data_IF_221469856397
#
_entry.id   IF_221469856397
#
_cell.length_a   1.000
_cell.length_b   1.000
_cell.length_c   1.000
_cell.angle_alpha   90.00
_cell.angle_beta   90.00
_cell.angle_gamma   90.00
#
_symmetry.space_group_name_H-M   'P 1'
#
loop_
_entity.id
_entity.type
_entity.pdbx_description
1 polymer ?
#
# COMPACT_ATOMS: atom_id res chain seq x y z
N UNK A 1 6.37 37.04 -17.60
CA UNK A 1 5.11 37.50 -16.90
C UNK A 1 4.60 37.50 -16.27
N UNK A 2 4.76 37.83 -14.69
CA UNK A 2 3.79 36.81 -13.78
C UNK A 2 2.71 38.01 -13.47
N UNK A 3 1.64 36.89 -12.72
CA UNK A 3 0.41 37.60 -12.94
C UNK A 3 0.11 37.07 -10.70
N UNK A 4 -0.71 37.79 -10.24
CA UNK A 4 -0.73 38.11 -8.81
C UNK A 4 -1.96 36.75 -8.64
N UNK A 5 -1.77 35.59 -8.05
CA UNK A 5 -2.86 34.77 -7.81
C UNK A 5 -3.77 35.36 -7.19
N UNK A 6 -4.09 36.04 -6.55
CA UNK A 6 -5.30 36.64 -6.02
C UNK A 6 -5.97 37.72 -6.42
N UNK A 7 -5.70 38.44 -7.60
CA UNK A 7 -6.15 39.86 -8.42
C UNK A 7 -6.25 39.53 -9.90
N UNK A 8 -5.05 38.88 -9.96
CA UNK A 8 -4.66 38.68 -12.24
C UNK A 8 -3.76 39.49 -12.65
N UNK A 9 -3.83 40.91 -10.99
CA UNK A 9 -2.78 42.21 -11.63
C UNK A 9 -1.36 41.39 -12.06
N UNK A 10 -0.86 42.25 -13.44
CA UNK A 10 0.72 41.88 -13.50
C UNK A 10 1.44 42.46 -12.29
N UNK A 11 2.33 41.74 -11.91
CA UNK A 11 3.45 42.13 -11.25
C UNK A 11 5.19 41.83 -11.59
N UNK A 12 5.59 42.60 -11.47
CA UNK A 12 7.20 42.39 -11.37
C UNK A 12 7.82 41.13 -11.30
N UNK A 13 8.83 40.68 -11.71
CA UNK A 13 9.24 39.18 -11.20
C UNK A 13 10.10 39.40 -9.95
N UNK A 14 10.75 40.55 -9.25
CA UNK A 14 11.17 40.72 -8.12
C UNK A 14 10.25 41.72 -7.12
N UNK A 15 8.97 41.70 -7.41
CA UNK A 15 8.30 42.45 -6.23
C UNK A 15 8.29 41.43 -5.23
N UNK A 16 7.98 42.07 -3.79
CA UNK A 16 7.56 40.76 -2.68
C UNK A 16 6.55 41.19 -2.42
N UNK A 17 5.59 42.08 -2.67
CA UNK A 17 4.27 42.60 -2.50
C UNK A 17 3.77 43.11 -4.16
N UNK A 18 2.46 42.68 -4.10
CA UNK A 18 1.39 43.15 -5.05
C UNK A 18 1.16 44.49 -4.74
N UNK A 19 1.18 45.57 -6.02
CA UNK A 19 0.58 46.79 -5.43
C UNK A 19 -0.49 47.02 -5.79
N UNK A 20 -1.06 46.28 -6.46
CA UNK A 20 -2.36 46.67 -6.23
C UNK A 20 -3.40 45.80 -5.05
N UNK A 21 -3.24 44.60 -4.97
CA UNK A 21 -4.09 44.10 -3.73
C UNK A 21 -3.40 44.06 -2.71
N UNK A 22 -1.88 44.19 -2.45
CA UNK A 22 -1.13 43.78 -0.95
C UNK A 22 -1.41 42.56 -1.16
N UNK A 23 -1.03 41.94 -1.57
CA UNK A 23 -0.61 40.17 -1.60
C UNK A 23 0.76 39.73 -1.42
N UNK A 24 1.07 39.31 -0.33
CA UNK A 24 2.50 39.33 -0.27
C UNK A 24 2.93 38.00 -0.92
N UNK A 25 4.24 38.37 -1.95
CA UNK A 25 4.44 37.49 -2.62
C UNK A 25 5.99 36.68 -2.25
N UNK A 26 6.50 37.22 -0.98
CA UNK A 26 7.65 37.09 -0.50
C UNK A 26 7.86 35.17 -0.12
N UNK A 27 6.74 34.50 0.07
CA UNK A 27 6.09 33.32 0.34
C UNK A 27 6.39 32.03 -0.80
N UNK A 28 6.73 32.45 -1.94
CA UNK A 28 7.17 31.54 -3.39
C UNK A 28 9.00 31.14 -2.82
N UNK A 29 9.58 31.51 -2.43
CA UNK A 29 10.70 31.39 -2.49
C UNK A 29 11.22 31.06 -0.68
N UNK A 30 10.64 30.77 -0.17
CA UNK A 30 11.38 30.38 1.29
C UNK A 30 10.71 28.66 1.11
N UNK A 31 11.57 27.81 1.44
CA UNK A 31 11.32 26.41 1.44
C UNK A 31 10.40 25.80 2.99
N UNK A 32 9.32 26.72 3.43
CA UNK A 32 8.65 26.43 4.25
C UNK A 32 7.79 25.09 3.86
N UNK A 33 7.39 24.25 3.39
CA UNK A 33 6.67 23.57 2.42
C UNK A 33 7.30 21.79 2.82
N UNK A 34 8.67 21.84 2.79
CA UNK A 34 8.99 20.47 3.30
C UNK A 34 8.18 19.60 4.71
N UNK A 35 9.13 20.41 5.69
CA UNK A 35 8.75 19.81 7.20
C UNK A 35 7.09 19.92 7.24
N UNK A 36 6.00 20.54 7.15
CA UNK A 36 4.75 20.49 7.14
C UNK A 36 4.08 19.17 6.48
N UNK A 37 4.53 19.29 5.17
CA UNK A 37 3.76 18.16 4.03
C UNK A 37 4.43 16.76 4.56
N UNK A 38 5.53 16.71 5.11
CA UNK A 38 6.57 15.64 6.08
C UNK A 38 5.25 15.26 7.03
N UNK A 39 5.14 15.89 8.02
CA UNK A 39 4.12 15.38 9.27
C UNK A 39 2.80 15.27 9.07
N UNK A 40 2.02 15.46 7.48
CA UNK A 40 1.30 15.48 7.04
C UNK A 40 1.22 13.87 6.59
N UNK A 41 2.20 13.53 5.89
CA UNK A 41 2.26 12.56 5.00
C UNK A 41 2.71 11.05 6.03
N UNK A 42 3.37 11.79 7.62
CA UNK A 42 3.39 10.51 8.58
C UNK A 42 2.05 10.12 9.04
N UNK A 43 1.20 10.97 9.48
CA UNK A 43 -0.49 11.41 9.95
C UNK A 43 -1.38 10.35 8.95
N UNK A 44 -0.82 10.78 7.60
CA UNK A 44 -1.55 10.08 6.49
C UNK A 44 -1.49 8.37 7.00
N UNK A 45 0.12 8.22 6.86
CA UNK A 45 0.22 6.59 6.92
C UNK A 45 -0.54 5.64 8.30
N UNK A 46 -0.21 6.76 9.15
CA UNK A 46 -0.61 5.54 10.54
C UNK A 46 -1.94 5.76 10.23
N UNK A 47 -2.98 6.47 9.55
CA UNK A 47 -4.31 6.75 9.47
C UNK A 47 -4.86 5.57 8.84
N UNK A 48 -3.98 5.33 7.48
CA UNK A 48 -3.82 3.71 6.15
C UNK A 48 -3.69 2.47 7.23
N UNK A 49 -2.57 2.81 8.13
CA UNK A 49 -2.27 1.40 9.06
C UNK A 49 -3.99 1.32 10.25
N UNK A 50 -4.09 1.57 10.75
CA UNK A 50 -5.88 1.72 11.23
C UNK A 50 -6.63 1.59 10.40
N UNK A 51 -6.96 2.15 9.28
CA UNK A 51 -7.62 1.86 8.86
C UNK A 51 -7.97 0.24 7.86
N UNK A 52 -6.49 -0.38 7.73
CA UNK A 52 -6.48 -1.80 7.64
C UNK A 52 -6.57 -2.92 8.57
N UNK A 53 -6.34 -2.17 9.76
CA UNK A 53 -6.69 -3.13 10.92
C UNK A 53 -8.16 -3.22 11.12
N UNK A 54 -8.90 -2.20 10.96
CA UNK A 54 -10.35 -2.08 11.45
C UNK A 54 -10.74 -3.16 9.74
N UNK A 55 -10.95 -2.47 8.58
CA UNK A 55 -11.01 -3.34 7.64
C UNK A 55 -11.05 -5.04 7.17
N UNK A 56 -9.60 -5.57 8.06
CA UNK A 56 -9.00 -6.80 8.33
C UNK A 56 -10.15 -7.85 9.03
N UNK A 57 -10.90 -6.85 10.07
CA UNK A 57 -12.12 -7.59 10.77
C UNK A 57 -13.19 -8.07 10.00
N UNK A 58 -13.61 -7.12 8.48
CA UNK A 58 -14.34 -7.80 7.83
C UNK A 58 -14.00 -8.45 6.90
N UNK A 59 -13.18 -8.19 5.90
CA UNK A 59 -12.93 -8.99 4.50
C UNK A 59 -12.23 -10.38 5.09
N UNK A 60 -12.04 -11.14 6.18
CA UNK A 60 -12.26 -12.28 6.04
C UNK A 60 -13.13 -13.30 5.73
N UNK A 61 -14.30 -12.70 4.75
CA UNK A 61 -15.17 -13.80 4.40
C UNK A 61 -15.56 -13.36 3.03
N UNK A 62 -14.57 -13.44 2.20
CA UNK A 62 -15.02 -13.19 0.73
C UNK A 62 -13.61 -13.31 -0.51
N UNK A 63 -13.37 -14.84 -0.47
CA UNK A 63 -12.23 -15.09 -1.52
C UNK A 63 -11.69 -15.88 -1.20
N UNK A 64 -12.13 -17.45 -1.21
CA UNK A 64 -11.11 -18.72 -1.11
C UNK A 64 -10.06 -18.88 -2.43
N UNK A 65 -8.99 -18.92 -2.15
CA UNK A 65 -7.97 -19.66 -2.91
C UNK A 65 -6.46 -19.37 -2.65
N UNK A 66 -5.90 -19.89 -2.06
CA UNK A 66 -4.60 -20.34 -1.62
C UNK A 66 -4.15 -20.63 -0.52
N UNK A 67 -4.51 -22.40 0.03
CA UNK A 67 -3.86 -22.91 0.51
C UNK A 67 -2.61 -23.15 0.37
N UNK A 68 -1.65 -22.53 1.41
CA UNK A 68 -0.09 -22.69 1.34
C UNK A 68 0.09 -23.85 2.10
N UNK A 69 -0.64 -25.08 1.42
CA UNK A 69 0.11 -26.53 2.16
C UNK A 69 1.62 -26.90 1.14
N UNK A 70 2.27 -26.81 2.15
CA UNK A 70 3.60 -26.95 2.09
C UNK A 70 3.87 -28.16 1.16
N UNK A 71 4.09 -28.11 0.13
CA UNK A 71 3.88 -29.20 -1.19
C UNK A 71 4.93 -30.26 -1.29
N UNK A 72 5.64 -30.12 0.19
CA UNK A 72 6.88 -31.21 0.60
C UNK A 72 5.83 -32.35 1.63
N UNK A 73 4.87 -32.45 1.44
CA UNK A 73 4.31 -33.15 2.67
C UNK A 73 3.19 -34.03 1.90
N UNK A 74 2.64 -33.63 0.81
CA UNK A 74 1.82 -33.94 -0.30
C UNK A 74 2.45 -35.52 -0.96
N UNK A 75 3.90 -35.44 -1.13
CA UNK A 75 5.00 -36.47 -1.64
C UNK A 75 5.09 -37.14 -0.89
N UNK A 76 5.12 -37.59 0.52
CA UNK A 76 5.18 -38.37 1.10
C UNK A 76 4.07 -38.94 1.58
N UNK A 77 2.99 -38.73 1.64
CA UNK A 77 1.67 -39.47 2.15
C UNK A 77 1.71 -40.16 0.35
N UNK A 78 1.38 -39.69 -0.42
CA UNK A 78 0.69 -39.88 -1.72
C UNK A 78 1.85 -41.81 -1.85
N UNK A 79 3.35 -41.42 -1.53
CA UNK A 79 4.56 -42.33 -2.35
C UNK A 79 3.57 -43.13 -0.48
N UNK A 80 3.45 -43.39 0.61
CA UNK A 80 3.28 -44.34 1.23
C UNK A 80 2.15 -44.85 1.28
N UNK A 81 0.84 -43.97 0.31
CA UNK A 81 -0.66 -44.96 0.25
C UNK A 81 -0.06 -45.53 -0.82
N UNK A 82 0.47 -45.73 -2.10
CA UNK A 82 0.81 -46.35 -3.27
C UNK A 82 1.39 -47.27 -2.62
N UNK A 83 2.77 -47.15 -1.60
CA UNK A 83 3.22 -47.94 -1.68
C UNK A 83 2.72 -49.37 -0.39
N UNK A 84 1.77 -49.19 0.30
CA UNK A 84 0.53 -49.66 1.12
C UNK A 84 0.00 -50.45 0.29
N UNK A 85 -0.40 -50.07 -0.46
CA UNK A 85 -1.66 -50.81 -1.57
C UNK A 85 -0.84 -51.29 -2.61
N UNK A 86 0.02 -51.24 -3.21
CA UNK A 86 1.07 -51.91 -3.90
C UNK A 86 1.12 -53.30 -2.80
N UNK A 87 1.95 -53.44 -1.35
CA UNK A 87 2.28 -54.31 -0.64
C UNK A 87 0.97 -55.14 -0.55
N UNK A 88 -0.59 -54.76 -0.16
CA UNK A 88 -1.04 -55.52 0.34
C UNK A 88 -1.99 -56.03 -0.62
N UNK A 89 -1.54 -55.47 -2.22
CA UNK A 89 -2.01 -56.31 -3.24
C UNK A 89 -1.02 -57.37 -3.81
N UNK A 90 0.46 -57.09 -3.48
CA UNK A 90 1.34 -58.78 -3.68
C UNK A 90 0.95 -59.55 -2.70
N UNK A 91 0.28 -58.99 -1.56
CA UNK A 91 0.36 -60.15 -0.02
C UNK A 91 -1.23 -60.92 -0.22
N UNK A 92 -2.02 -60.70 -1.06
CA UNK A 92 -2.91 -60.96 -2.13
C UNK A 92 -3.18 -62.13 -3.37
N UNK A 93 -2.24 -61.41 -3.63
CA UNK A 93 -1.94 -62.26 -5.28
C UNK A 93 -1.08 -63.83 -4.75
N UNK A 94 -0.18 -63.78 -3.37
CA UNK A 94 0.58 -64.74 -3.05
C UNK A 94 -0.13 -65.74 -1.70
N UNK A 95 -1.18 -65.22 -1.56
CA UNK A 95 -2.34 -66.09 -0.96
C UNK A 95 -3.35 -66.33 -1.22
#
# INVERSE_FOLDING_TARGET
MNYCPECGSKIEENSKVCQFCGYSLTSLSKPESSSEKDKRIQELEKKIERLEKSTQSKQKSSGSGNENTPWVFITPIAFAAIFFLFVFMIIFITR
#
